data_IF_533265019113
#
_entry.id   IF_533265019113
#
_cell.length_a   1.000
_cell.length_b   1.000
_cell.length_c   1.000
_cell.angle_alpha   90.00
_cell.angle_beta   90.00
_cell.angle_gamma   90.00
#
_symmetry.space_group_name_H-M   'P 1'
#
loop_
_entity.id
_entity.type
_entity.pdbx_description
1 polymer ?
#
# COMPACT_ATOMS: atom_id res chain seq x y z
N UNK A 1 -0.27 36.53 2.61
CA UNK A 1 0.68 36.96 2.58
C UNK A 1 1.29 37.34 4.13
N UNK A 2 2.02 36.38 5.00
CA UNK A 2 2.39 36.33 6.44
C UNK A 2 1.77 36.58 7.29
N UNK A 3 1.53 35.18 7.51
CA UNK A 3 1.31 34.55 8.94
C UNK A 3 1.35 33.00 9.15
N UNK A 4 2.61 32.69 8.94
CA UNK A 4 3.06 31.61 9.28
C UNK A 4 4.65 30.90 9.02
N UNK A 5 5.67 31.48 10.40
CA UNK A 5 6.33 30.84 10.64
C UNK A 5 7.15 31.55 12.27
N UNK A 6 6.73 30.44 13.10
CA UNK A 6 7.27 30.36 14.08
C UNK A 6 7.88 28.45 14.40
N UNK A 7 8.21 27.55 14.29
CA UNK A 7 9.22 26.86 14.73
C UNK A 7 10.51 26.76 14.18
N UNK A 8 11.26 26.00 15.81
CA UNK A 8 12.65 26.27 15.65
C UNK A 8 13.62 25.26 14.98
N UNK A 9 14.38 25.93 14.20
CA UNK A 9 15.79 24.72 14.01
C UNK A 9 16.28 23.92 15.14
N UNK A 10 16.65 22.63 15.19
CA UNK A 10 17.55 21.86 16.22
C UNK A 10 17.90 20.57 15.21
N UNK A 11 19.48 20.87 14.87
CA UNK A 11 20.34 19.84 14.66
C UNK A 11 20.04 18.19 14.33
N UNK A 12 20.17 18.02 13.08
CA UNK A 12 20.11 16.99 12.42
C UNK A 12 21.20 16.20 12.90
N UNK A 13 20.56 14.63 13.40
CA UNK A 13 21.52 13.37 13.55
C UNK A 13 20.41 12.27 13.18
N UNK A 14 21.30 11.51 12.30
CA UNK A 14 20.30 9.79 11.84
C UNK A 14 20.63 9.42 12.44
N UNK A 15 19.84 9.08 13.40
CA UNK A 15 19.69 7.39 14.53
C UNK A 15 18.25 7.20 13.92
N UNK A 16 18.46 6.41 13.47
CA UNK A 16 16.53 5.45 13.57
C UNK A 16 16.79 4.89 14.57
N UNK A 17 15.74 5.61 14.92
CA UNK A 17 15.30 5.19 16.50
C UNK A 17 14.10 3.64 16.34
N UNK A 18 14.58 2.74 17.26
CA UNK A 18 13.72 1.50 17.20
C UNK A 18 12.32 2.19 18.26
N UNK A 19 11.36 0.81 16.85
CA UNK A 19 10.02 0.66 17.31
C UNK A 19 10.56 -0.29 18.34
N UNK A 20 10.48 0.06 19.44
CA UNK A 20 9.93 -0.71 21.02
C UNK A 20 8.65 -0.41 20.97
N UNK A 21 8.45 -2.06 21.44
CA UNK A 21 6.59 -2.49 21.72
C UNK A 21 6.09 -1.81 22.33
N UNK A 22 5.24 -0.66 21.91
CA UNK A 22 4.35 0.20 22.74
C UNK A 22 3.28 -1.24 23.21
N UNK A 23 3.55 -1.67 24.75
CA UNK A 23 2.64 -2.31 25.22
C UNK A 23 1.47 -1.55 25.38
N UNK A 24 0.48 -1.75 24.53
CA UNK A 24 -1.12 -1.79 25.12
C UNK A 24 -1.42 0.00 25.54
N UNK A 25 -1.72 0.68 24.66
CA UNK A 25 -2.71 1.74 24.80
C UNK A 25 -3.28 1.99 23.42
N UNK A 26 -4.87 1.28 23.49
CA UNK A 26 -5.65 1.79 22.15
C UNK A 26 -5.20 3.25 22.14
N UNK A 27 -5.00 3.64 20.68
CA UNK A 27 -4.49 4.92 20.46
C UNK A 27 -5.88 5.93 19.79
N UNK A 28 -6.24 6.31 20.98
CA UNK A 28 -7.74 6.70 20.72
C UNK A 28 -7.55 8.62 21.24
N UNK A 29 -8.19 9.30 20.36
CA UNK A 29 -7.99 10.65 20.44
C UNK A 29 -9.03 10.80 21.72
N UNK A 30 -8.22 11.57 22.81
CA UNK A 30 -9.31 11.95 24.19
C UNK A 30 -9.91 13.21 23.90
N UNK A 31 -11.21 13.06 23.90
CA UNK A 31 -11.63 14.51 24.47
C UNK A 31 -12.46 14.88 25.73
N UNK A 32 -11.47 15.95 26.02
CA UNK A 32 -11.90 16.24 27.34
C UNK A 32 -13.02 17.20 27.88
N UNK A 33 -14.52 17.22 28.20
CA UNK A 33 -15.41 18.21 27.85
C UNK A 33 -15.40 19.02 28.78
N UNK A 34 -14.20 18.71 29.50
CA UNK A 34 -14.13 20.04 31.16
C UNK A 34 -13.07 21.22 30.48
N UNK A 35 -12.24 20.67 29.38
CA UNK A 35 -11.56 21.96 28.63
C UNK A 35 -11.56 22.41 27.35
N UNK A 36 -12.22 21.34 26.70
CA UNK A 36 -12.36 21.42 25.04
C UNK A 36 -11.67 21.07 24.25
N UNK A 37 -10.76 20.48 24.62
CA UNK A 37 -9.70 19.88 24.20
C UNK A 37 -9.68 18.33 24.02
N UNK A 38 -9.19 18.24 22.78
CA UNK A 38 -8.76 17.15 21.81
C UNK A 38 -7.38 16.52 21.92
N UNK A 39 -6.94 15.25 22.92
CA UNK A 39 -5.50 14.87 22.87
C UNK A 39 -5.54 13.80 21.32
N UNK A 40 -4.93 14.21 20.71
CA UNK A 40 -4.48 13.04 19.31
C UNK A 40 -3.26 12.22 19.72
N UNK A 41 -3.07 11.50 19.60
CA UNK A 41 -2.16 10.08 19.90
C UNK A 41 -1.06 10.37 18.91
N UNK A 42 -1.61 10.31 17.38
CA UNK A 42 -0.85 10.64 16.11
C UNK A 42 -1.48 11.05 15.38
N UNK A 43 -0.62 12.19 14.47
CA UNK A 43 -1.58 12.73 13.60
C UNK A 43 -0.53 12.90 12.76
N UNK A 44 -1.04 12.87 11.19
CA UNK A 44 -0.32 13.16 9.97
C UNK A 44 -0.85 14.07 9.12
N UNK A 45 -0.28 15.29 8.91
CA UNK A 45 -0.81 16.41 7.87
C UNK A 45 -0.17 16.57 6.67
N UNK A 46 -0.99 16.14 5.84
CA UNK A 46 -0.51 16.25 3.96
C UNK A 46 -1.68 16.73 3.29
N UNK A 47 -1.14 16.95 2.36
CA UNK A 47 -1.83 17.96 0.96
C UNK A 47 -2.06 16.74 -0.03
N UNK A 48 -1.90 15.61 0.18
CA UNK A 48 -0.83 14.03 -0.93
C UNK A 48 -0.44 14.62 -2.48
N UNK A 49 -0.15 15.83 -2.46
CA UNK A 49 -0.05 16.48 -3.98
C UNK A 49 1.68 15.74 -3.88
N UNK A 50 2.53 15.43 -2.93
CA UNK A 50 3.84 15.16 -2.82
C UNK A 50 5.01 16.64 -2.92
N UNK A 51 4.00 17.68 -3.16
CA UNK A 51 4.77 18.48 -3.51
C UNK A 51 5.20 20.15 -2.69
N UNK A 52 4.19 19.63 -0.90
CA UNK A 52 4.35 19.91 -0.15
C UNK A 52 4.94 19.42 1.05
N UNK A 53 5.46 19.62 2.34
CA UNK A 53 6.18 19.01 3.19
C UNK A 53 4.89 18.81 4.30
N UNK A 54 5.08 17.43 4.69
CA UNK A 54 3.80 16.64 5.33
C UNK A 54 4.51 16.75 6.84
N UNK A 55 3.80 16.49 7.64
CA UNK A 55 4.40 16.62 9.36
C UNK A 55 3.50 15.56 10.28
N UNK A 56 4.61 14.39 10.84
CA UNK A 56 3.88 13.62 11.54
C UNK A 56 4.11 14.18 12.76
N UNK A 57 3.02 13.96 13.64
CA UNK A 57 3.07 14.20 15.29
C UNK A 57 2.72 13.60 16.10
N UNK A 58 3.10 13.42 17.69
CA UNK A 58 2.52 12.72 18.67
C UNK A 58 2.01 13.69 19.50
N UNK A 59 0.90 12.70 20.56
CA UNK A 59 0.50 13.63 21.44
C UNK A 59 0.34 15.29 21.13
N UNK A 60 -0.63 15.15 20.56
CA UNK A 60 -0.65 16.19 20.04
C UNK A 60 -2.01 17.32 20.35
N UNK A 61 -2.12 18.26 21.02
CA UNK A 61 -3.23 19.17 21.63
C UNK A 61 -4.01 19.89 21.12
N UNK A 62 -5.05 19.57 20.70
CA UNK A 62 -5.89 20.65 19.94
C UNK A 62 -7.63 20.88 20.56
N UNK A 63 -8.47 22.35 20.14
CA UNK A 63 -9.30 22.54 20.39
C UNK A 63 -10.40 21.93 18.87
N UNK A 64 -11.42 21.65 19.31
CA UNK A 64 -12.22 21.85 18.61
C UNK A 64 -12.95 22.97 17.77
N UNK A 65 -12.78 23.83 16.30
CA UNK A 65 -13.30 24.32 16.37
C UNK A 65 -14.72 24.41 15.61
N UNK A 66 -15.03 24.40 14.16
CA UNK A 66 -16.38 23.58 13.37
C UNK A 66 -16.51 22.00 13.77
N UNK A 67 -17.33 21.27 13.72
CA UNK A 67 -18.01 20.00 13.98
C UNK A 67 -18.61 20.04 12.35
N UNK A 68 -17.86 19.43 11.32
CA UNK A 68 -18.03 18.97 10.03
C UNK A 68 -19.28 17.97 10.30
N UNK A 69 -18.77 16.67 10.51
CA UNK A 69 -19.26 15.46 10.64
C UNK A 69 -18.84 14.66 11.83
N UNK A 70 -20.00 13.71 12.16
CA UNK A 70 -19.98 13.17 13.51
C UNK A 70 -20.36 11.67 13.07
N UNK A 71 -19.48 10.61 12.48
CA UNK A 71 -19.61 9.36 12.66
C UNK A 71 -20.20 9.04 13.38
N UNK A 72 -20.62 7.53 13.32
CA UNK A 72 -21.96 6.98 14.39
C UNK A 72 -21.17 6.99 15.59
N UNK A 73 -22.29 6.53 16.57
CA UNK A 73 -21.69 5.83 18.18
C UNK A 73 -21.01 4.70 17.40
N UNK A 74 -19.61 4.41 17.83
CA UNK A 74 -19.59 3.19 17.79
C UNK A 74 -19.90 2.07 18.84
N UNK A 75 -20.79 0.57 18.03
CA UNK A 75 -21.02 -0.78 18.73
C UNK A 75 -19.80 -0.85 19.35
N UNK A 76 -19.47 -1.64 20.24
CA UNK A 76 -18.05 -2.17 21.01
C UNK A 76 -17.24 -3.30 20.01
N UNK A 77 -17.87 -3.49 18.92
CA UNK A 77 -16.69 -4.01 17.69
C UNK A 77 -15.09 -3.62 18.13
N UNK A 78 -14.30 -3.55 19.26
CA UNK A 78 -13.08 -3.18 19.24
C UNK A 78 -12.48 -3.50 18.66
N UNK A 79 -11.48 -2.61 17.67
CA UNK A 79 -10.29 -3.23 17.24
C UNK A 79 -9.41 -4.13 17.98
N UNK A 80 -9.76 -5.63 17.80
CA UNK A 80 -9.76 -6.47 18.11
C UNK A 80 -7.83 -6.75 18.45
N UNK A 81 -7.92 -6.81 19.84
CA UNK A 81 -6.05 -6.68 20.13
C UNK A 81 -5.69 -8.23 19.07
N UNK A 82 -4.32 -7.88 18.59
CA UNK A 82 -3.74 -6.85 18.52
C UNK A 82 -3.87 -5.80 16.89
N UNK A 83 -4.82 -5.65 17.37
CA UNK A 83 -4.78 -4.19 16.29
C UNK A 83 -4.41 -2.97 16.20
N UNK A 84 -3.80 -2.29 15.47
CA UNK A 84 -2.63 -1.02 16.16
C UNK A 84 -3.29 -0.03 16.03
N UNK A 85 -3.00 0.82 16.74
CA UNK A 85 -3.32 1.86 16.89
C UNK A 85 -3.64 3.15 15.77
N UNK A 86 -4.49 4.23 15.68
CA UNK A 86 -4.77 4.19 14.47
C UNK A 86 -3.61 5.70 14.29
N UNK A 87 -3.94 5.85 13.07
CA UNK A 87 -3.36 7.81 12.53
C UNK A 87 -4.62 8.46 12.21
N UNK A 88 -4.64 9.71 13.08
CA UNK A 88 -5.22 10.71 12.51
C UNK A 88 -5.07 11.54 11.33
N UNK A 89 -5.40 12.49 10.44
CA UNK A 89 -5.47 13.11 9.34
C UNK A 89 -5.55 13.91 9.38
N UNK A 90 -4.70 15.28 9.56
CA UNK A 90 -5.16 16.68 9.30
C UNK A 90 -4.65 16.46 8.21
N UNK A 91 -5.89 17.42 6.59
CA UNK A 91 -6.01 17.76 5.32
C UNK A 91 -5.33 19.24 5.19
N UNK A 92 -4.08 19.25 4.88
CA UNK A 92 -3.84 20.81 4.73
C UNK A 92 -4.59 21.54 3.59
N UNK A 93 -5.08 20.52 2.91
CA UNK A 93 -5.85 21.37 1.61
C UNK A 93 -7.28 21.89 1.83
N UNK A 94 -7.68 21.50 2.65
CA UNK A 94 -9.16 21.51 3.34
C UNK A 94 -9.07 22.17 4.65
N UNK A 95 -7.81 21.95 5.26
CA UNK A 95 -8.28 22.08 6.83
C UNK A 95 -8.84 21.50 7.73
N UNK A 96 -8.98 20.16 7.40
CA UNK A 96 -9.97 19.26 8.48
C UNK A 96 -9.03 18.12 8.81
N UNK A 97 -9.37 18.23 10.24
CA UNK A 97 -8.59 17.07 10.77
C UNK A 97 -9.75 16.00 10.78
N UNK A 98 -9.13 15.14 10.15
CA UNK A 98 -10.22 13.60 10.71
C UNK A 98 -9.62 12.61 11.48
N UNK A 99 -10.44 12.33 12.59
CA UNK A 99 -10.16 11.50 13.79
C UNK A 99 -11.02 10.35 13.41
N UNK A 100 -10.35 8.91 13.54
CA UNK A 100 -10.39 7.77 13.24
C UNK A 100 -11.22 7.65 14.69
N UNK A 101 -11.18 7.65 15.86
CA UNK A 101 -11.58 7.43 16.89
C UNK A 101 -11.59 8.24 18.06
N UNK A 102 -12.78 8.71 18.72
CA UNK A 102 -12.71 9.51 19.67
C UNK A 102 -13.27 9.54 20.74
N UNK A 103 -13.10 9.27 21.69
CA UNK A 103 -14.16 8.75 23.26
C UNK A 103 -13.41 10.49 24.29
N UNK A 104 -14.43 9.90 25.47
CA UNK A 104 -14.29 10.91 26.29
C UNK A 104 -13.47 9.93 27.74
N UNK A 105 -12.67 10.60 28.34
CA UNK A 105 -12.17 10.03 29.72
C UNK A 105 -12.50 8.91 30.62
N UNK A 106 -14.08 9.02 30.68
CA UNK A 106 -15.00 8.49 31.28
C UNK A 106 -15.57 7.58 30.35
N UNK A 107 -15.99 7.46 29.00
CA UNK A 107 -15.94 6.61 27.94
C UNK A 107 -17.60 7.03 27.60
N UNK A 108 -18.01 7.83 28.34
CA UNK A 108 -19.29 8.22 27.73
C UNK A 108 -20.03 8.71 26.45
N UNK A 109 -18.75 9.09 25.82
CA UNK A 109 -18.78 9.11 24.59
C UNK A 109 -17.57 8.33 23.59
N UNK A 110 -18.17 8.10 22.71
CA UNK A 110 -17.00 6.88 21.53
C UNK A 110 -17.92 7.09 20.22
N UNK A 111 -17.03 7.79 19.37
CA UNK A 111 -17.42 8.46 17.76
C UNK A 111 -16.07 7.67 16.95
N UNK A 112 -16.78 7.53 16.09
CA UNK A 112 -15.30 7.24 14.53
C UNK A 112 -15.67 8.33 13.78
N UNK A 113 -14.79 8.32 12.99
CA UNK A 113 -14.41 9.13 11.60
C UNK A 113 -15.08 10.51 11.93
N UNK A 114 -14.60 11.00 12.81
CA UNK A 114 -15.13 12.54 13.74
C UNK A 114 -14.10 13.40 12.19
N UNK A 115 -15.10 14.26 11.70
CA UNK A 115 -14.22 15.98 11.11
C UNK A 115 -14.69 16.85 11.43
N UNK A 116 -13.32 17.27 11.98
CA UNK A 116 -13.09 18.69 12.49
C UNK A 116 -12.38 20.10 11.87
N UNK A 117 -13.03 21.40 11.44
CA UNK A 117 -12.15 22.41 11.56
C UNK A 117 -10.76 22.35 13.12
N UNK A 118 -9.85 22.37 12.68
CA UNK A 118 -9.27 22.73 14.32
C UNK A 118 -9.15 24.32 14.27
N UNK A 119 -9.89 24.51 16.03
CA UNK A 119 -9.61 25.69 16.22
C UNK A 119 -7.80 26.31 16.72
N UNK A 120 -7.21 25.71 17.32
CA UNK A 120 -6.06 26.08 17.80
C UNK A 120 -5.14 24.78 18.20
N UNK A 121 -4.00 25.06 18.03
CA UNK A 121 -3.24 23.73 18.25
C UNK A 121 -2.62 24.22 19.74
N UNK A 122 -2.66 23.51 20.56
CA UNK A 122 -1.98 24.08 21.55
C UNK A 122 -0.61 23.49 22.14
N UNK A 123 -0.49 22.50 21.44
CA UNK A 123 1.22 21.94 22.03
C UNK A 123 0.95 20.32 21.00
N UNK A 124 2.45 19.81 21.16
CA UNK A 124 2.70 18.24 20.64
C UNK A 124 4.00 17.84 21.52
N UNK A 125 3.70 16.59 21.40
CA UNK A 125 4.87 16.10 22.71
C UNK A 125 5.93 15.85 21.56
N UNK A 126 6.23 15.61 20.35
CA UNK A 126 6.79 15.05 19.28
C UNK A 126 6.41 15.59 18.02
N UNK A 127 7.00 16.03 16.97
CA UNK A 127 6.84 16.31 15.57
C UNK A 127 8.21 16.53 14.99
N UNK A 128 7.59 16.12 13.41
CA UNK A 128 8.62 15.90 12.55
C UNK A 128 8.12 16.07 10.81
N UNK A 129 8.99 17.04 10.41
CA UNK A 129 8.88 17.73 9.17
C UNK A 129 9.50 16.13 8.09
N UNK A 130 8.21 15.65 7.22
CA UNK A 130 8.69 15.14 6.13
C UNK A 130 8.70 15.78 5.12
N UNK A 131 10.08 16.10 4.18
CA UNK A 131 10.08 16.40 2.83
C UNK A 131 9.53 16.33 1.86
N UNK A 132 8.93 17.36 1.05
CA UNK A 132 8.23 17.12 -0.22
C UNK A 132 8.73 15.91 -1.26
N UNK A 133 7.83 14.84 -1.69
CA UNK A 133 8.49 13.66 -2.53
C UNK A 133 9.42 12.87 -1.41
N UNK A 134 9.17 12.83 -0.42
CA UNK A 134 9.38 11.24 0.19
C UNK A 134 7.51 11.24 1.30
N UNK A 135 8.12 9.58 0.83
CA UNK A 135 6.66 8.80 1.15
C UNK A 135 6.29 9.21 2.45
N UNK A 136 5.04 9.62 3.26
CA UNK A 136 4.24 10.44 3.92
C UNK A 136 3.23 9.08 4.58
N UNK A 137 2.88 8.08 4.03
CA UNK A 137 1.93 7.26 3.76
C UNK A 137 2.01 5.88 5.36
N UNK A 138 1.62 5.73 6.36
CA UNK A 138 1.81 5.47 7.36
C UNK A 138 1.52 3.83 7.43
N UNK A 139 2.45 2.95 7.58
CA UNK A 139 2.25 1.75 7.46
C UNK A 139 2.25 1.38 9.14
N UNK A 140 1.37 0.96 9.54
CA UNK A 140 1.23 0.17 11.25
C UNK A 140 1.69 -1.42 11.59
N UNK A 141 2.86 -1.47 11.80
CA UNK A 141 3.03 -3.30 12.05
C UNK A 141 2.38 -3.55 13.17
N UNK A 142 2.32 -5.12 12.79
CA UNK A 142 1.80 -5.96 13.65
C UNK A 142 2.51 -7.66 13.31
N UNK A 143 3.83 -7.25 13.89
CA UNK A 143 4.67 -8.89 13.43
C UNK A 143 4.48 -9.42 14.50
N UNK A 144 4.05 -10.95 14.71
CA UNK A 144 3.87 -11.34 15.38
C UNK A 144 5.40 -12.61 15.71
N UNK A 145 4.79 -13.22 17.13
CA UNK A 145 6.63 -13.34 17.79
C UNK A 145 6.90 -14.80 16.95
N UNK A 146 5.65 -15.57 16.38
CA UNK A 146 6.11 -16.57 15.63
C UNK A 146 6.87 -16.23 14.20
N UNK A 147 7.34 -15.41 14.05
CA UNK A 147 8.45 -14.84 12.86
C UNK A 147 9.94 -14.37 13.35
N UNK A 148 10.69 -14.84 12.54
CA UNK A 148 12.16 -15.15 13.20
C UNK A 148 12.84 -13.92 12.83
N UNK A 149 13.69 -13.22 13.78
CA UNK A 149 13.94 -11.76 13.87
C UNK A 149 14.68 -11.50 12.28
N UNK A 150 15.14 -12.61 11.88
CA UNK A 150 16.18 -12.21 10.19
C UNK A 150 14.68 -12.13 9.62
N UNK A 151 13.79 -12.81 9.59
CA UNK A 151 12.70 -11.95 8.39
C UNK A 151 12.62 -10.75 8.85
N UNK A 152 12.21 -10.38 10.55
CA UNK A 152 11.58 -9.08 10.79
C UNK A 152 12.58 -7.86 10.52
N UNK A 153 13.93 -8.19 10.25
CA UNK A 153 14.98 -6.84 9.93
C UNK A 153 15.25 -7.05 8.10
N UNK A 154 14.71 -8.07 7.80
CA UNK A 154 14.63 -8.43 5.60
C UNK A 154 13.40 -7.27 5.75
N UNK A 155 12.00 -7.83 6.41
CA UNK A 155 10.91 -7.10 6.06
C UNK A 155 11.15 -5.33 6.09
N UNK A 156 11.96 -4.98 7.27
CA UNK A 156 12.00 -3.48 7.98
C UNK A 156 12.90 -2.88 6.77
N UNK A 157 13.78 -3.31 5.75
CA UNK A 157 14.91 -3.57 4.83
C UNK A 157 13.89 -2.73 3.43
N UNK A 158 12.96 -3.93 2.88
CA UNK A 158 12.07 -3.50 1.80
C UNK A 158 11.19 -2.99 1.88
N UNK A 159 10.43 -2.61 3.63
CA UNK A 159 9.62 -1.68 3.70
C UNK A 159 10.33 -0.54 3.24
N UNK A 160 11.97 -0.21 3.86
CA UNK A 160 12.06 1.21 3.62
C UNK A 160 12.77 1.25 1.98
N UNK A 161 13.07 0.20 1.19
CA UNK A 161 13.52 0.62 0.18
C UNK A 161 12.25 1.05 -0.53
N UNK A 162 10.90 0.12 -0.62
CA UNK A 162 9.71 0.31 -1.50
C UNK A 162 9.03 1.58 -1.30
N UNK A 163 9.32 2.34 0.35
CA UNK A 163 8.96 3.53 0.62
C UNK A 163 9.81 4.46 -0.03
N UNK A 164 11.01 4.15 -0.29
CA UNK A 164 11.80 5.40 -1.27
C UNK A 164 11.36 5.27 -2.70
N UNK A 165 11.65 4.25 -2.90
CA UNK A 165 11.57 3.78 -4.89
C UNK A 165 9.89 3.94 -5.17
N UNK A 166 9.44 3.90 -4.51
CA UNK A 166 7.86 3.63 -4.90
C UNK A 166 7.25 4.28 -3.78
N UNK A 167 6.96 5.53 -3.79
CA UNK A 167 6.48 6.49 -2.96
C UNK A 167 4.65 6.47 -2.45
N UNK A 168 3.91 6.12 -1.38
CA UNK A 168 2.67 6.48 -1.46
C UNK A 168 2.49 7.80 -0.65
N UNK A 169 1.67 8.55 -1.54
CA UNK A 169 1.76 10.37 -0.90
C UNK A 169 0.34 9.71 0.38
N UNK A 170 0.16 10.52 1.50
CA UNK A 170 -1.24 10.05 2.48
C UNK A 170 -1.78 11.45 1.44
N UNK A 171 -3.20 11.36 1.72
CA UNK A 171 -4.56 11.80 1.11
C UNK A 171 -5.18 12.07 2.16
N UNK A 172 -6.24 12.36 2.41
CA UNK A 172 -7.66 12.13 3.13
C UNK A 172 -8.28 11.38 3.54
N UNK A 173 -8.28 10.43 2.29
CA UNK A 173 -9.00 8.54 2.61
C UNK A 173 -7.64 7.39 2.50
N UNK A 174 -6.54 8.12 2.36
CA UNK A 174 -5.89 7.03 2.21
C UNK A 174 -4.08 7.37 3.18
N UNK A 175 -4.19 7.47 3.60
CA UNK A 175 -2.81 7.84 4.64
C UNK A 175 -2.37 7.32 5.59
N UNK A 176 -2.96 5.66 6.02
CA UNK A 176 -2.28 4.73 6.84
C UNK A 176 -2.99 3.31 6.53
N UNK A 177 -2.44 2.13 6.97
CA UNK A 177 -3.02 0.90 6.95
C UNK A 177 -1.51 0.31 7.78
N UNK A 178 -2.44 -0.74 8.46
CA UNK A 178 -2.54 -1.88 9.61
C UNK A 178 -1.65 -2.71 8.71
N UNK A 179 -0.44 -3.39 8.71
CA UNK A 179 0.50 -4.55 8.39
C UNK A 179 0.13 -6.01 9.46
N UNK A 180 -0.53 -6.82 9.35
CA UNK A 180 -0.59 -8.36 10.40
C UNK A 180 0.38 -9.29 9.57
N UNK A 181 1.66 -9.41 9.94
CA UNK A 181 2.57 -10.65 9.32
C UNK A 181 2.48 -11.68 10.84
N UNK A 182 2.61 -12.91 9.89
CA UNK A 182 2.92 -14.15 10.99
C UNK A 182 3.11 -15.09 10.34
N UNK A 183 3.12 -16.28 10.85
CA UNK A 183 4.04 -17.69 10.08
C UNK A 183 2.54 -18.80 10.01
N UNK A 184 2.62 -19.23 9.23
CA UNK A 184 1.48 -20.01 8.95
C UNK A 184 0.69 -21.41 10.16
N UNK A 185 1.86 -21.93 10.50
CA UNK A 185 1.61 -22.99 11.56
C UNK A 185 1.54 -22.01 13.00
N UNK A 186 1.52 -20.52 13.15
CA UNK A 186 0.92 -20.14 14.55
C UNK A 186 -0.35 -19.64 14.52
N UNK A 187 -0.87 -19.30 15.56
CA UNK A 187 -2.27 -18.95 15.62
C UNK A 187 -2.60 -17.28 14.85
N UNK A 188 -3.80 -17.23 13.93
CA UNK A 188 -3.44 -16.08 13.16
C UNK A 188 -3.42 -15.06 14.23
N UNK A 189 -3.12 -13.97 14.00
CA UNK A 189 -3.19 -12.24 14.51
C UNK A 189 -4.68 -12.28 15.31
N UNK A 190 -5.30 -12.47 13.74
CA UNK A 190 -6.66 -12.46 13.97
C UNK A 190 -8.38 -13.03 13.52
N UNK A 191 -9.25 -13.22 14.34
CA UNK A 191 -10.27 -14.59 13.44
C UNK A 191 -10.28 -14.41 11.60
N UNK A 192 -9.85 -12.77 11.46
CA UNK A 192 -10.75 -12.93 9.99
C UNK A 192 -9.46 -12.43 9.42
N UNK A 193 -8.05 -12.31 9.76
CA UNK A 193 -7.09 -12.23 9.27
C UNK A 193 -6.20 -13.35 8.41
N UNK A 194 -6.30 -13.29 7.19
CA UNK A 194 -5.56 -14.52 6.50
C UNK A 194 -5.38 -13.99 4.81
N UNK A 195 -4.17 -14.94 4.48
CA UNK A 195 -3.28 -15.07 3.33
C UNK A 195 -2.47 -14.25 3.04
N UNK A 196 -2.13 -14.09 2.23
CA UNK A 196 -1.37 -12.63 1.27
C UNK A 196 -2.14 -12.10 0.43
N UNK A 197 -3.00 -10.64 0.98
CA UNK A 197 -3.80 -9.72 0.41
C UNK A 197 -3.52 -8.47 1.42
N UNK A 198 -4.00 -7.24 0.09
CA UNK A 198 -5.00 -6.17 0.69
C UNK A 198 -6.30 -6.40 0.87
N UNK A 199 -6.81 -6.75 2.25
CA UNK A 199 -8.14 -7.27 2.61
C UNK A 199 -8.84 -6.64 3.13
N UNK A 200 -10.31 -6.35 3.23
CA UNK A 200 -11.16 -5.56 3.88
C UNK A 200 -11.99 -4.88 3.25
N UNK A 201 -12.42 -3.50 3.62
CA UNK A 201 -13.01 -2.68 3.02
C UNK A 201 -15.14 -3.44 2.49
N UNK A 202 -15.00 -4.44 3.67
CA UNK A 202 -16.29 -4.48 3.39
C UNK A 202 -16.54 -6.57 4.29
N UNK A 203 -17.11 -6.23 5.16
CA UNK A 203 -17.33 -7.76 5.48
C UNK A 203 -17.06 -7.94 7.21
N UNK A 204 -16.71 -8.79 7.59
CA UNK A 204 -16.87 -9.08 9.08
C UNK A 204 -15.57 -8.27 9.84
N UNK A 205 -14.26 -7.82 8.86
CA UNK A 205 -13.54 -6.91 9.48
C UNK A 205 -13.80 -5.31 8.71
N UNK A 206 -14.81 -4.96 9.17
CA UNK A 206 -15.07 -3.37 9.28
C UNK A 206 -14.91 -3.03 7.36
N UNK A 207 -15.27 -1.79 7.61
CA UNK A 207 -14.77 -0.38 7.15
C UNK A 207 -13.15 -0.32 6.65
N UNK A 208 -12.76 -0.84 7.10
CA UNK A 208 -11.18 -0.79 7.56
C UNK A 208 -10.27 -1.59 6.08
N UNK A 209 -9.28 -1.26 5.74
CA UNK A 209 -8.28 -1.86 4.96
C UNK A 209 -7.15 -2.21 5.95
N UNK A 210 -6.39 -3.37 5.37
CA UNK A 210 -5.52 -3.96 6.03
C UNK A 210 -4.39 -4.65 5.27
N UNK A 211 -3.14 -5.16 5.16
CA UNK A 211 -2.76 -5.25 4.47
C UNK A 211 -2.05 -6.74 5.77
N UNK A 212 -2.43 -8.01 4.60
CA UNK A 212 -2.09 -9.44 5.31
C UNK A 212 -0.93 -10.15 4.67
N UNK A 213 0.17 -10.96 5.60
CA UNK A 213 1.47 -10.94 4.90
C UNK A 213 1.52 -13.18 5.84
N UNK A 214 0.28 -13.63 5.77
CA UNK A 214 0.80 -15.47 6.16
C UNK A 214 1.51 -15.64 5.16
N UNK A 215 2.75 -15.87 6.08
CA UNK A 215 4.12 -16.93 5.57
C UNK A 215 4.21 -18.22 5.72
N UNK A 216 4.35 -18.73 4.42
CA UNK A 216 4.29 -20.15 4.89
C UNK A 216 5.13 -20.92 5.60
N UNK A 217 4.80 -21.36 6.69
CA UNK A 217 6.07 -22.35 7.79
C UNK A 217 6.98 -23.05 6.74
N UNK A 218 6.24 -23.47 5.72
CA UNK A 218 7.72 -24.40 4.60
C UNK A 218 8.59 -23.50 3.83
N UNK A 219 8.38 -22.35 3.72
CA UNK A 219 9.44 -21.08 2.99
C UNK A 219 10.47 -20.90 4.11
N UNK A 220 10.08 -21.06 5.45
CA UNK A 220 11.32 -20.81 6.43
C UNK A 220 12.25 -22.12 6.43
N UNK A 221 11.69 -22.83 6.02
CA UNK A 221 12.64 -24.92 6.12
C UNK A 221 13.22 -24.92 4.77
N UNK A 222 12.53 -24.58 4.05
CA UNK A 222 13.33 -24.59 2.86
C UNK A 222 13.79 -23.09 1.80
N UNK A 223 13.98 -22.33 3.22
CA UNK A 223 14.47 -21.09 2.45
C UNK A 223 14.42 -20.56 1.59
N UNK A 224 13.05 -20.42 0.95
CA UNK A 224 11.98 -20.03 -0.25
C UNK A 224 12.29 -18.46 -0.22
N UNK A 225 11.85 -17.73 -1.24
CA UNK A 225 12.16 -16.57 -1.18
C UNK A 225 11.00 -15.61 -1.58
N UNK A 226 10.03 -16.63 -1.40
CA UNK A 226 8.51 -16.33 -1.52
C UNK A 226 8.20 -15.26 -0.35
N UNK A 227 8.65 -15.68 0.91
CA UNK A 227 8.68 -15.14 1.86
C UNK A 227 8.96 -13.25 1.99
N UNK A 228 9.90 -13.12 1.35
CA UNK A 228 10.67 -11.99 1.17
C UNK A 228 9.86 -11.52 0.01
N UNK A 229 9.52 -12.54 -1.25
CA UNK A 229 8.65 -11.52 -2.04
C UNK A 229 7.39 -11.15 -2.22
N UNK A 230 6.35 -11.61 -1.14
CA UNK A 230 5.01 -11.29 -0.90
C UNK A 230 4.68 -9.98 -0.25
N UNK A 231 6.25 -9.34 -0.09
CA UNK A 231 5.98 -7.74 1.17
C UNK A 231 5.67 -6.51 -0.29
N UNK A 232 6.85 -6.44 -1.45
CA UNK A 232 6.67 -5.79 -2.35
C UNK A 232 5.16 -6.03 -3.07
N UNK A 233 5.21 -7.66 -3.40
CA UNK A 233 3.87 -7.58 -4.10
C UNK A 233 2.67 -6.77 -3.43
N UNK A 234 2.44 -7.07 -2.29
CA UNK A 234 1.26 -6.29 -1.38
C UNK A 234 1.14 -4.62 -0.98
N UNK A 235 2.74 -4.69 -1.37
CA UNK A 235 3.36 -3.75 -1.21
C UNK A 235 2.64 -2.65 -2.64
N UNK A 236 3.28 -3.07 -3.20
CA UNK A 236 2.02 -2.43 -4.61
C UNK A 236 0.58 -2.57 -4.70
N UNK A 237 0.10 -3.57 -4.29
CA UNK A 237 -1.43 -3.27 -4.53
C UNK A 237 -1.71 -2.23 -3.56
N UNK A 238 -0.79 -1.76 -2.49
CA UNK A 238 -1.15 -0.67 -1.79
C UNK A 238 -1.24 0.68 -2.51
N UNK A 239 -0.04 1.40 -3.52
CA UNK A 239 0.11 1.86 -4.40
C UNK A 239 -1.19 2.17 -5.05
N UNK A 240 -1.01 0.69 -6.15
CA UNK A 240 -2.47 0.40 -6.96
C UNK A 240 -3.60 1.18 -6.80
N UNK A 241 -4.05 0.46 -5.14
CA UNK A 241 -5.53 1.30 -4.41
C UNK A 241 -5.59 2.38 -4.67
N UNK A 242 -3.95 2.85 -3.85
CA UNK A 242 -3.83 4.49 -3.74
C UNK A 242 -4.56 5.41 -4.96
N UNK A 243 -4.48 5.05 -6.56
CA UNK A 243 -5.09 5.59 -7.70
C UNK A 243 -6.11 4.70 -8.51
N UNK A 244 -6.56 3.50 -8.53
CA UNK A 244 -7.12 2.79 -9.21
C UNK A 244 -8.42 2.14 -8.34
N UNK A 245 -9.35 2.06 -9.87
CA UNK A 245 -10.90 1.33 -9.04
C UNK A 245 -11.03 0.58 -9.96
N UNK A 246 -10.67 -0.89 -9.50
CA UNK A 246 -10.68 -2.18 -10.65
C UNK A 246 -11.09 -2.94 -9.60
N UNK A 247 -11.63 -2.93 -8.75
CA UNK A 247 -13.00 -4.16 -8.40
C UNK A 247 -12.57 -5.60 -8.98
N UNK A 248 -12.08 -6.50 -8.25
CA UNK A 248 -12.16 -7.96 -8.79
C UNK A 248 -12.22 -7.80 -10.48
N UNK A 249 -11.18 -7.24 -10.82
CA UNK A 249 -9.75 -6.92 -12.25
C UNK A 249 -8.53 -7.83 -11.87
N UNK A 250 -8.27 -8.69 -12.25
CA UNK A 250 -7.39 -9.48 -11.89
C UNK A 250 -5.87 -8.77 -12.89
N UNK A 251 -5.95 -9.23 -14.43
CA UNK A 251 -3.98 -9.16 -14.59
C UNK A 251 -3.90 -8.05 -14.69
N UNK A 252 -4.72 -6.91 -14.63
CA UNK A 252 -4.41 -5.49 -14.68
C UNK A 252 -3.29 -5.04 -13.40
N UNK A 253 -4.10 -6.31 -12.02
CA UNK A 253 -3.87 -5.89 -10.60
C UNK A 253 -2.86 -6.63 -10.51
N UNK A 254 -3.11 -7.78 -10.40
CA UNK A 254 -1.91 -9.15 -10.01
C UNK A 254 -0.30 -9.23 -11.06
N UNK A 255 -1.04 -9.15 -12.68
CA UNK A 255 0.16 -9.23 -13.56
C UNK A 255 1.18 -7.95 -13.32
N UNK A 256 1.05 -7.00 -12.91
CA UNK A 256 1.84 -6.00 -12.58
C UNK A 256 2.63 -5.96 -11.20
N UNK A 257 1.73 -6.46 -9.95
CA UNK A 257 2.28 -6.45 -8.74
C UNK A 257 3.43 -7.89 -8.96
N UNK A 258 2.79 -9.23 -9.44
CA UNK A 258 3.30 -10.04 -9.62
C UNK A 258 5.06 -10.06 -10.41
N UNK A 259 4.70 -8.81 -11.18
CA UNK A 259 6.04 -8.61 -12.71
C UNK A 259 7.03 -7.98 -11.44
N UNK A 260 6.28 -6.96 -10.47
CA UNK A 260 7.16 -5.80 -9.54
C UNK A 260 7.89 -6.57 -8.44
N UNK A 261 7.17 -7.63 -7.61
CA UNK A 261 7.81 -8.76 -6.81
C UNK A 261 9.35 -9.49 -7.66
N UNK A 262 8.97 -10.07 -8.67
CA UNK A 262 9.52 -10.54 -9.68
C UNK A 262 11.28 -9.43 -9.83
N UNK A 263 10.87 -8.59 -9.86
CA UNK A 263 12.24 -7.23 -10.74
C UNK A 263 13.13 -6.95 -9.17
N UNK A 264 11.87 -6.85 -8.11
CA UNK A 264 12.63 -6.50 -6.81
C UNK A 264 13.25 -7.50 -6.01
N UNK A 265 12.79 -8.69 -6.56
CA UNK A 265 13.63 -10.12 -6.31
C UNK A 265 14.83 -10.42 -6.75
N UNK A 266 15.14 -9.78 -8.05
CA UNK A 266 16.25 -9.87 -8.88
C UNK A 266 16.97 -8.99 -8.66
N UNK A 267 16.61 -7.74 -8.40
CA UNK A 267 17.84 -6.75 -8.32
C UNK A 267 17.97 -6.87 -6.84
N UNK A 268 17.63 -6.98 -5.35
CA UNK A 268 17.98 -7.15 -4.47
C UNK A 268 18.42 -8.39 -3.90
N UNK A 269 18.12 -9.98 -4.88
CA UNK A 269 19.01 -11.20 -3.84
C UNK A 269 19.13 -11.82 -5.41
N UNK A 270 19.13 -11.36 -6.62
CA UNK A 270 20.07 -11.89 -7.67
C UNK A 270 19.33 -12.92 -8.20
N UNK A 271 18.23 -13.64 -7.80
CA UNK A 271 17.37 -14.85 -8.05
C UNK A 271 16.43 -14.14 -9.42
N UNK A 272 16.39 -15.16 -10.30
CA UNK A 272 15.06 -15.08 -11.02
C UNK A 272 14.28 -15.82 -10.35
N UNK A 273 12.98 -15.27 -10.05
CA UNK A 273 11.97 -15.38 -9.71
C UNK A 273 10.97 -15.76 -10.95
N UNK A 274 10.95 -14.85 -11.91
CA UNK A 274 9.98 -15.29 -12.96
C UNK A 274 10.56 -16.58 -14.05
N UNK A 275 11.41 -17.39 -13.41
CA UNK A 275 11.79 -18.70 -13.80
C UNK A 275 11.44 -19.73 -13.20
N UNK A 276 11.56 -19.69 -12.14
CA UNK A 276 10.99 -20.86 -10.43
C UNK A 276 9.39 -20.28 -10.07
N UNK A 277 9.41 -18.75 -10.18
CA UNK A 277 7.60 -19.04 -9.33
C UNK A 277 6.64 -19.03 -10.52
N UNK A 278 6.55 -18.18 -11.69
CA UNK A 278 5.88 -18.31 -12.79
C UNK A 278 5.88 -18.90 -13.85
N UNK A 279 6.78 -19.08 -14.54
CA UNK A 279 6.95 -19.16 -15.90
C UNK A 279 6.76 -20.81 -16.20
N UNK A 280 7.02 -22.19 -15.06
CA UNK A 280 6.82 -23.23 -15.00
C UNK A 280 5.06 -23.38 -15.04
N UNK A 281 4.53 -22.49 -14.86
CA UNK A 281 2.90 -22.55 -14.20
C UNK A 281 2.36 -21.85 -15.53
N UNK A 282 3.06 -21.49 -16.97
CA UNK A 282 2.52 -21.25 -17.90
C UNK A 282 1.50 -21.86 -18.76
N UNK A 283 0.08 -21.27 -18.92
CA UNK A 283 -1.03 -22.08 -19.68
C UNK A 283 -1.09 -21.60 -21.42
N UNK A 284 -1.65 -22.42 -21.95
CA UNK A 284 -1.84 -22.42 -23.16
C UNK A 284 -3.30 -21.14 -23.20
N UNK A 285 -4.11 -21.43 -22.48
CA UNK A 285 -4.92 -20.54 -21.86
C UNK A 285 -5.25 -19.17 -22.08
N UNK A 286 -3.53 -18.29 -22.16
CA UNK A 286 -3.33 -17.34 -22.06
C UNK A 286 -3.85 -16.82 -23.36
N UNK A 287 -3.25 -17.63 -24.17
CA UNK A 287 -3.21 -17.40 -25.67
C UNK A 287 -4.94 -17.69 -26.25
N UNK A 288 -5.40 -18.81 -25.60
CA UNK A 288 -6.95 -18.95 -26.16
C UNK A 288 -7.98 -17.91 -25.72
N UNK A 289 -7.38 -17.63 -24.56
CA UNK A 289 -9.00 -16.66 -24.10
C UNK A 289 -8.24 -15.79 -22.93
N UNK A 290 -7.03 -14.52 -23.68
CA UNK A 290 -7.29 -13.49 -22.75
C UNK A 290 -7.72 -13.50 -21.94
N UNK A 291 -9.08 -12.67 -22.50
CA UNK A 291 -10.03 -11.86 -21.68
C UNK A 291 -10.05 -12.99 -20.36
N UNK A 292 -10.52 -14.53 -20.27
CA UNK A 292 -10.20 -14.57 -19.27
C UNK A 292 -9.94 -14.37 -17.99
N UNK A 293 -8.57 -13.73 -18.06
CA UNK A 293 -7.28 -13.07 -17.15
C UNK A 293 -8.10 -11.81 -16.47
N UNK A 294 -9.18 -11.64 -16.92
CA UNK A 294 -9.83 -10.26 -16.55
C UNK A 294 -10.29 -10.51 -15.01
N UNK A 295 -10.73 -11.62 -14.76
CA UNK A 295 -11.34 -12.09 -13.60
C UNK A 295 -10.57 -13.51 -12.78
N UNK A 296 -10.85 -13.58 -10.98
CA UNK A 296 -10.40 -14.63 -10.62
C UNK A 296 -11.13 -15.86 -11.19
N UNK A 297 -12.14 -15.79 -11.00
CA UNK A 297 -13.06 -17.02 -11.28
C UNK A 297 -12.97 -17.68 -12.67
N UNK A 298 -12.62 -16.74 -13.56
CA UNK A 298 -12.58 -16.92 -15.26
C UNK A 298 -11.33 -17.69 -15.33
N UNK A 299 -9.94 -17.44 -14.74
CA UNK A 299 -8.77 -17.78 -14.79
C UNK A 299 -8.33 -18.43 -13.63
N UNK A 300 -9.02 -19.19 -12.88
CA UNK A 300 -8.45 -19.48 -11.28
C UNK A 300 -7.85 -20.86 -11.47
N UNK A 301 -7.97 -21.73 -12.85
CA UNK A 301 -7.30 -22.73 -13.09
C UNK A 301 -5.78 -22.79 -13.99
N UNK A 302 -6.32 -21.82 -14.86
CA UNK A 302 -5.09 -21.25 -15.48
C UNK A 302 -4.62 -20.36 -15.18
N UNK A 303 -3.94 -19.71 -14.03
CA UNK A 303 -3.09 -18.22 -13.31
C UNK A 303 -2.60 -18.97 -12.25
N UNK A 304 -2.24 -19.88 -12.41
CA UNK A 304 -1.23 -20.67 -11.40
C UNK A 304 -0.19 -19.45 -11.09
N UNK A 305 -0.02 -18.73 -9.93
CA UNK A 305 0.75 -17.92 -9.58
C UNK A 305 0.87 -16.54 -10.38
N UNK A 306 -0.02 -16.18 -10.62
CA UNK A 306 -0.49 -15.14 -11.73
C UNK A 306 0.28 -15.49 -12.88
N UNK A 307 0.97 -15.99 -13.56
CA UNK A 307 1.93 -16.98 -14.44
C UNK A 307 1.29 -16.59 -16.22
N UNK A 308 0.14 -16.51 -16.59
CA UNK A 308 -0.93 -15.98 -17.36
C UNK A 308 -0.88 -14.06 -17.46
N UNK A 309 -1.02 -13.92 -15.98
CA UNK A 309 -1.05 -12.14 -15.69
C UNK A 309 0.18 -11.56 -16.17
N UNK A 310 1.39 -11.86 -15.38
CA UNK A 310 2.68 -11.79 -15.45
C UNK A 310 3.23 -11.90 -17.07
N UNK A 311 2.72 -12.94 -17.76
CA UNK A 311 3.18 -13.10 -19.24
C UNK A 311 2.19 -11.80 -19.99
N UNK A 312 0.80 -11.40 -19.85
CA UNK A 312 0.50 -10.28 -19.97
C UNK A 312 1.20 -8.89 -20.03
N UNK A 313 1.52 -9.06 -18.73
CA UNK A 313 2.52 -7.97 -18.47
C UNK A 313 3.87 -7.67 -18.95
N UNK A 314 4.65 -8.69 -19.34
CA UNK A 314 5.48 -8.86 -20.00
C UNK A 314 5.85 -8.58 -21.48
N UNK A 315 4.49 -9.15 -22.02
CA UNK A 315 4.15 -8.89 -23.44
C UNK A 315 3.99 -7.40 -23.81
N UNK A 316 3.10 -6.68 -22.71
CA UNK A 316 2.21 -5.41 -22.91
C UNK A 316 4.06 -4.44 -22.93
N UNK A 317 4.76 -4.73 -21.83
CA UNK A 317 6.20 -4.08 -22.02
C UNK A 317 7.04 -4.49 -22.93
N UNK A 318 7.16 -5.69 -23.40
CA UNK A 318 7.79 -5.67 -24.91
C UNK A 318 7.26 -4.69 -26.41
N UNK A 319 5.80 -5.31 -26.40
CA UNK A 319 5.04 -4.26 -27.60
C UNK A 319 5.26 -2.49 -27.39
N UNK A 320 5.70 -2.12 -25.88
CA UNK A 320 5.70 -0.84 -25.89
C UNK A 320 7.34 -0.48 -26.25
N UNK A 321 8.07 -1.28 -26.13
CA UNK A 321 9.19 -1.19 -26.59
C UNK A 321 9.63 -1.06 -28.03
N UNK A 322 8.76 -2.04 -28.92
CA UNK A 322 8.74 -2.42 -29.99
C UNK A 322 8.13 -0.53 -31.07
N UNK A 323 7.55 0.21 -29.62
CA UNK A 323 7.18 1.65 -30.40
C UNK A 323 8.20 2.21 -30.10
N UNK A 324 9.38 1.82 -29.28
CA UNK A 324 10.74 2.65 -29.29
C UNK A 324 11.12 3.64 -28.07
N UNK A 325 10.14 2.85 -26.92
CA UNK A 325 10.61 3.13 -24.93
C UNK A 325 11.79 2.34 -25.28
N UNK A 326 12.17 2.56 -24.55
CA UNK A 326 12.99 2.41 -23.53
C UNK A 326 12.86 0.78 -22.50
N UNK A 327 13.14 0.32 -22.33
CA UNK A 327 12.56 -0.73 -21.41
C UNK A 327 12.09 -0.46 -20.09
N UNK A 328 13.13 0.97 -19.24
CA UNK A 328 12.36 1.10 -18.38
C UNK A 328 11.05 2.25 -18.34
N UNK A 329 11.09 2.78 -19.49
CA UNK A 329 9.72 3.73 -19.89
C UNK A 329 8.89 2.95 -19.94
N UNK A 330 9.04 1.53 -20.70
CA UNK A 330 7.96 1.04 -20.80
C UNK A 330 7.28 0.17 -19.07
N UNK A 331 8.02 -0.07 -18.56
CA UNK A 331 7.36 -0.57 -16.91
C UNK A 331 6.90 0.76 -16.10
N UNK A 332 7.49 2.04 -16.54
CA UNK A 332 7.04 3.21 -15.82
C UNK A 332 5.44 3.15 -16.37
N UNK A 333 5.19 2.91 -17.37
CA UNK A 333 3.65 3.02 -17.93
C UNK A 333 3.12 1.85 -17.47
N UNK A 334 3.03 1.34 -17.64
CA UNK A 334 2.30 0.28 -16.61
C UNK A 334 2.07 0.31 -15.49
N UNK A 335 4.03 0.60 -14.71
CA UNK A 335 3.68 0.37 -13.09
C UNK A 335 2.86 1.45 -12.03
N UNK A 336 3.42 2.90 -12.88
CA UNK A 336 3.34 4.26 -12.59
C UNK A 336 1.85 4.53 -13.55
N UNK A 337 2.29 5.09 -14.69
CA UNK A 337 1.15 5.94 -15.60
C UNK A 337 -0.24 5.64 -15.55
N UNK A 338 -0.17 4.34 -15.89
CA UNK A 338 -1.65 3.64 -15.82
C UNK A 338 -2.22 4.04 -14.40
N UNK A 339 -2.07 3.77 -13.67
CA UNK A 339 -1.67 4.04 -12.25
C UNK A 339 -2.41 5.16 -12.09
N UNK A 340 -1.70 6.26 -12.68
CA UNK A 340 -1.70 7.84 -12.53
C UNK A 340 -2.76 8.31 -13.48
N UNK A 341 -3.27 7.76 -14.41
CA UNK A 341 -4.80 8.10 -15.21
C UNK A 341 -5.53 7.89 -14.90
N UNK A 342 -5.83 6.90 -13.05
CA UNK A 342 -6.83 6.36 -12.56
C UNK A 342 -8.16 5.39 -13.45
N UNK A 343 -7.85 4.57 -13.73
CA UNK A 343 -8.54 3.77 -14.22
C UNK A 343 -9.96 3.15 -13.18
N UNK A 344 -11.28 2.92 -13.84
CA UNK A 344 -12.39 2.52 -13.29
C UNK A 344 -13.03 1.43 -14.44
N UNK A 345 -13.63 1.01 -13.75
CA UNK A 345 -14.24 -0.50 -14.34
C UNK A 345 -15.24 0.01 -15.26
N UNK A 346 -15.54 1.46 -15.55
CA UNK A 346 -16.18 2.06 -16.60
C UNK A 346 -15.54 2.53 -17.89
N UNK A 347 -13.71 2.82 -17.49
CA UNK A 347 -13.18 3.86 -17.98
C UNK A 347 -11.77 3.16 -18.34
N UNK A 348 -11.50 1.31 -17.93
CA UNK A 348 -10.45 1.46 -18.19
C UNK A 348 -9.62 1.38 -19.15
N UNK A 349 -10.22 0.47 -20.44
CA UNK A 349 -9.78 0.17 -21.81
C UNK A 349 -9.76 1.55 -22.76
N UNK A 350 -10.61 2.48 -22.03
CA UNK A 350 -9.73 3.90 -22.49
C UNK A 350 -8.38 4.42 -21.65
N UNK A 351 -8.58 4.11 -20.98
CA UNK A 351 -7.21 4.90 -20.21
C UNK A 351 -6.35 3.88 -20.44
N UNK A 352 -6.20 3.07 -21.01
CA UNK A 352 -5.42 1.42 -21.79
C UNK A 352 -5.00 1.91 -22.69
N UNK A 353 -5.65 2.26 -23.89
CA UNK A 353 -5.59 3.12 -25.25
C UNK A 353 -4.61 4.08 -24.91
N UNK A 354 -5.15 5.07 -23.71
CA UNK A 354 -4.77 6.33 -23.66
C UNK A 354 -3.13 6.52 -23.29
N UNK A 355 -2.74 5.48 -22.22
CA UNK A 355 -1.70 5.41 -22.17
C UNK A 355 -0.51 4.12 -22.81
N UNK A 356 -1.37 3.49 -23.41
CA UNK A 356 -0.49 2.32 -24.15
C UNK A 356 -0.20 2.50 -25.46
N UNK A 357 -1.27 3.20 -26.01
CA UNK A 357 -1.40 3.68 -27.49
C UNK A 357 -1.79 2.33 -28.36
N UNK A 358 -1.85 1.30 -27.92
CA UNK A 358 -2.81 -0.06 -28.23
C UNK A 358 -3.94 -0.37 -27.15
N UNK A 359 -5.26 -0.44 -27.95
CA UNK A 359 -6.53 -1.00 -27.53
C UNK A 359 -6.42 -2.59 -27.06
N UNK A 360 -7.43 -2.72 -25.92
CA UNK A 360 -7.86 -4.01 -25.51
C UNK A 360 -7.78 -5.18 -26.43
N UNK A 361 -8.48 -4.88 -27.36
CA UNK A 361 -9.16 -6.17 -28.36
C UNK A 361 -7.62 -6.53 -29.39
N UNK A 362 -6.71 -5.48 -29.40
CA UNK A 362 -5.46 -5.27 -30.31
C UNK A 362 -4.12 -5.67 -29.68
N UNK A 363 -4.54 -6.12 -28.18
CA UNK A 363 -3.37 -6.50 -27.30
C UNK A 363 -3.48 -7.80 -26.90
N UNK A 364 -4.86 -8.54 -26.63
CA UNK A 364 -5.47 -9.72 -26.59
C UNK A 364 -4.95 -10.20 -28.15
N UNK A 365 -5.34 -9.48 -28.91
CA UNK A 365 -4.80 -10.30 -30.32
C UNK A 365 -2.95 -10.54 -30.61
N UNK A 366 -2.83 -9.58 -30.00
CA UNK A 366 -1.49 -9.89 -30.54
C UNK A 366 -1.08 -10.80 -29.07
N UNK A 367 -1.54 -11.09 -27.87
CA UNK A 367 -0.98 -12.33 -27.08
C UNK A 367 -1.37 -14.02 -27.53
N UNK A 368 -2.62 -13.93 -28.29
CA UNK A 368 -2.77 -15.03 -29.06
C UNK A 368 -1.77 -15.71 -30.14
N UNK A 369 -1.11 -14.51 -30.45
CA UNK A 369 -0.13 -15.05 -31.24
C UNK A 369 1.60 -15.02 -30.65
N UNK A 370 1.94 -14.43 -29.20
CA UNK A 370 3.39 -14.58 -28.99
C UNK A 370 3.12 -15.91 -28.67
N UNK A 371 4.68 -16.38 -28.82
CA UNK A 371 5.31 -17.66 -28.18
C UNK A 371 4.88 -17.87 -26.81
N UNK A 372 4.15 -18.95 -26.59
CA UNK A 372 4.17 -19.29 -25.17
C UNK A 372 5.40 -19.62 -24.63
N UNK A 373 6.39 -18.66 -24.18
CA UNK A 373 7.12 -18.75 -23.31
C UNK A 373 7.73 -17.27 -22.82
N UNK A 374 8.07 -17.44 -21.86
CA UNK A 374 9.03 -15.95 -20.63
C UNK A 374 10.07 -15.65 -21.93
N UNK A 375 10.59 -16.76 -22.77
CA UNK A 375 12.02 -16.48 -23.14
C UNK A 375 12.56 -15.05 -23.34
N UNK A 376 13.04 -14.70 -23.82
CA UNK A 376 13.42 -12.94 -24.38
C UNK A 376 12.21 -12.08 -24.45
N UNK A 377 11.49 -12.23 -22.79
CA UNK A 377 10.47 -11.59 -22.35
C UNK A 377 11.14 -10.86 -20.85
N UNK A 378 11.76 -11.83 -20.53
CA UNK A 378 12.23 -11.52 -19.00
C UNK A 378 13.03 -10.03 -19.12
N UNK A 379 12.79 -9.26 -17.80
CA UNK A 379 13.10 -7.51 -17.70
C UNK A 379 15.02 -7.54 -17.76
N UNK A 380 15.82 -7.10 -17.82
CA UNK A 380 17.29 -7.10 -17.71
C UNK A 380 17.66 -7.44 -16.37
N UNK A 381 18.59 -7.88 -15.91
CA UNK A 381 18.93 -7.34 -14.53
C UNK A 381 19.42 -5.92 -13.75
N UNK A 382 19.47 -5.56 -15.42
CA UNK A 382 20.28 -3.79 -14.80
C UNK A 382 18.93 -2.75 -14.67
N UNK A 383 17.51 -3.97 -14.58
CA UNK A 383 16.43 -2.23 -14.16
C UNK A 383 15.88 -2.45 -13.34
N UNK A 384 15.77 -0.86 -12.34
CA UNK A 384 15.50 -0.69 -11.31
C UNK A 384 14.35 -0.32 -10.52
N UNK A 385 13.61 -0.48 -9.90
CA UNK A 385 12.65 -0.08 -9.42
C UNK A 385 12.38 1.75 -9.51
N UNK A 386 13.57 1.80 -9.06
CA UNK A 386 13.49 3.31 -8.64
C UNK A 386 13.53 4.11 -9.78
N UNK A 387 13.99 3.55 -10.80
CA UNK A 387 14.46 4.08 -11.69
C UNK A 387 12.62 4.23 -12.90
N UNK A 388 11.90 3.22 -12.47
CA UNK A 388 10.58 3.29 -13.07
C UNK A 388 9.68 4.24 -12.48
N UNK A 389 9.49 4.43 -11.42
CA UNK A 389 9.32 5.33 -10.20
C UNK A 389 9.28 6.65 -10.08
N UNK A 390 10.60 7.13 -10.77
CA UNK A 390 11.37 8.59 -11.22
C UNK A 390 10.30 9.54 -11.90
N UNK A 391 10.15 10.64 -11.68
CA UNK A 391 9.51 11.61 -12.51
C UNK A 391 10.40 11.60 -14.24
#
# INVERSE_FOLDING_TARGET
>A
MKNILFLVTLIVSPVFAHFLSITSAYADAIYDPATGTITLTSVLAGDGSSQTESIYATNVQVTAGEILSMGKAWPPYIHPSPWPAEVDFYDMATQELKISYIRTPDTSIELNDVVIKVGSVLGAGFSESISAGVADYKFRYVLDESLPNEWKNEFEIIMNNLQRDIPIYAKSEWYSMPIFAWKSDAERPLPFVSGGCICGGGGEGGHFRWMSLEISASEFEYNNIHRYSLVPHEYFHVYQLSHVDLPGFKWLMEGPAATLESIYVQEHYGIDYFSTAQGPNLSEQVRENPSSYESYSASREADINYSGSVFMTLVLSAELQKQGLSEVEAHRKIFRDFNLAKPTLENWEAKFLEVFLISVDSFYSIIKNYELSYDGLLPSEDLKISQIFSD
#
